data_IF_191675740142
#
_entry.id   IF_191675740142
#
_cell.length_a   1.000
_cell.length_b   1.000
_cell.length_c   1.000
_cell.angle_alpha   90.00
_cell.angle_beta   90.00
_cell.angle_gamma   90.00
#
_symmetry.space_group_name_H-M   'P 1'
#
loop_
_entity.id
_entity.type
_entity.pdbx_description
1 polymer ?
#
# COMPACT_ATOMS: atom_id res chain seq x y z
N UNK A 1 -21.70 5.39 -1.52
CA UNK A 1 -20.86 6.03 -0.20
C UNK A 1 -19.25 6.47 -0.93
N UNK A 2 -18.23 7.29 -0.60
CA UNK A 2 -17.48 7.76 -1.63
C UNK A 2 -16.14 7.05 -0.75
N UNK A 3 -15.51 7.06 -1.88
CA UNK A 3 -13.97 6.21 -1.08
C UNK A 3 -12.86 6.91 -1.88
N UNK A 4 -12.21 7.61 -1.43
CA UNK A 4 -10.75 8.60 -1.70
C UNK A 4 -9.54 8.20 -1.64
N UNK A 5 -9.37 7.84 -2.87
CA UNK A 5 -7.87 7.05 -3.49
C UNK A 5 -6.58 8.33 -3.00
N UNK A 6 -5.42 8.04 -3.63
CA UNK A 6 -4.06 8.66 -3.90
C UNK A 6 -4.60 9.62 -4.71
N UNK A 7 -3.55 10.30 -4.77
CA UNK A 7 -3.84 11.70 -6.06
C UNK A 7 -3.02 11.47 -7.34
N UNK A 8 -1.59 10.80 -7.19
CA UNK A 8 -0.26 11.27 -7.83
C UNK A 8 -0.56 10.17 -8.93
N UNK A 9 -0.82 9.46 -8.54
CA UNK A 9 -0.74 8.26 -10.02
C UNK A 9 -2.11 7.86 -10.31
N UNK A 10 -2.31 7.84 -11.20
CA UNK A 10 -3.65 6.60 -12.03
C UNK A 10 -3.70 5.50 -10.86
N UNK A 11 -5.28 4.96 -10.27
CA UNK A 11 -5.14 3.90 -9.84
C UNK A 11 -5.78 2.69 -10.74
N UNK A 12 -4.76 2.19 -11.07
CA UNK A 12 -5.52 0.58 -12.72
C UNK A 12 -3.99 0.40 -12.62
N UNK A 13 -3.98 -1.06 -13.23
CA UNK A 13 -3.21 -2.09 -13.57
C UNK A 13 -1.90 -1.10 -14.42
N UNK A 14 -0.45 -1.30 -14.54
CA UNK A 14 0.13 -2.01 -13.64
C UNK A 14 0.44 -0.85 -12.73
N UNK A 15 0.06 -1.24 -11.26
CA UNK A 15 -0.58 0.21 -10.06
C UNK A 15 1.16 0.45 -9.54
N UNK A 16 0.74 1.75 -9.86
CA UNK A 16 2.31 2.55 -9.01
C UNK A 16 2.49 2.26 -7.82
N UNK A 17 1.90 1.85 -6.75
CA UNK A 17 1.56 1.34 -5.64
C UNK A 17 0.64 0.62 -5.06
N UNK A 18 1.16 0.25 -3.76
CA UNK A 18 0.61 -0.42 -2.59
C UNK A 18 -0.92 0.07 -2.20
N UNK A 19 -0.93 1.55 -3.01
CA UNK A 19 -1.95 2.05 -1.85
C UNK A 19 -2.91 2.63 -3.24
N UNK A 20 -2.53 2.52 -4.42
CA UNK A 20 -3.08 2.08 -5.86
C UNK A 20 -3.78 0.56 -5.62
N UNK A 21 -3.26 -0.06 -5.43
CA UNK A 21 -3.72 -1.60 -5.51
C UNK A 21 -4.47 -1.65 -4.43
N UNK A 22 -4.34 -1.39 -3.31
CA UNK A 22 -5.42 -1.39 -2.00
C UNK A 22 -6.36 -0.43 -2.12
N UNK A 23 -6.77 0.14 -2.97
CA UNK A 23 -8.01 1.28 -3.55
C UNK A 23 -8.83 0.76 -4.59
N UNK A 24 -7.88 0.15 -5.78
CA UNK A 24 -8.37 -0.28 -6.57
C UNK A 24 -9.42 -2.01 -5.94
N UNK A 25 -8.40 -2.71 -5.59
CA UNK A 25 -8.78 -3.56 -4.95
C UNK A 25 -9.99 -3.49 -3.96
N UNK A 26 -10.61 -2.85 -3.14
CA UNK A 26 -11.21 -2.53 -2.12
C UNK A 26 -12.82 -1.65 -2.83
N UNK A 27 -12.11 -0.80 -3.58
CA UNK A 27 -13.59 0.08 -4.43
C UNK A 27 -14.57 -1.34 -4.97
N UNK A 28 -13.25 -2.35 -5.93
CA UNK A 28 -14.06 -3.92 -6.25
C UNK A 28 -14.99 -4.44 -5.40
N UNK A 29 -13.93 -4.85 -4.38
CA UNK A 29 -14.69 -5.99 -3.43
C UNK A 29 -15.90 -5.42 -2.99
N UNK A 30 -16.03 -3.66 -2.77
CA UNK A 30 -17.04 -2.66 -2.04
C UNK A 30 -18.04 -3.19 -2.81
N UNK A 31 -17.96 -2.77 -4.49
CA UNK A 31 -19.16 -2.72 -5.19
C UNK A 31 -19.41 -4.40 -5.08
N UNK A 32 -18.72 -5.47 -5.47
CA UNK A 32 -19.06 -6.92 -5.04
C UNK A 32 -19.67 -7.08 -4.35
N UNK A 33 -19.44 -6.82 -3.06
CA UNK A 33 -20.30 -6.53 -1.71
C UNK A 33 -21.85 -5.95 -1.54
N UNK A 34 -22.31 -5.31 -2.98
CA UNK A 34 -23.61 -4.81 -3.09
C UNK A 34 -23.45 -2.91 -2.95
N UNK A 35 -22.28 -2.57 -2.60
CA UNK A 35 -22.37 -0.94 -1.84
C UNK A 35 -21.89 -0.05 -3.11
N UNK A 36 -22.89 0.79 -3.50
CA UNK A 36 -22.92 2.02 -4.15
C UNK A 36 -21.76 2.98 -4.15
N UNK A 37 -20.39 2.75 -4.97
CA UNK A 37 -18.96 3.57 -4.35
C UNK A 37 -18.57 4.39 -5.33
N UNK A 38 -18.87 5.87 -5.05
CA UNK A 38 -18.10 6.71 -6.01
C UNK A 38 -16.72 6.69 -5.55
N UNK A 39 -15.27 7.14 -6.83
CA UNK A 39 -14.56 6.86 -6.01
C UNK A 39 -13.79 7.72 -6.94
N UNK A 40 -12.71 9.04 -5.71
CA UNK A 40 -12.02 10.12 -6.47
C UNK A 40 -10.58 9.61 -6.39
N UNK A 41 -10.20 9.97 -6.93
CA UNK A 41 -8.30 8.93 -7.57
C UNK A 41 -8.20 10.55 -8.27
N UNK A 42 -6.56 10.03 -9.01
CA UNK A 42 -6.06 10.72 -10.17
C UNK A 42 -6.81 10.32 -11.48
N UNK A 43 -6.51 11.31 -12.31
CA UNK A 43 -6.95 10.78 -13.76
C UNK A 43 -6.46 9.94 -14.21
N UNK A 44 -7.73 9.35 -15.08
CA UNK A 44 -7.11 8.27 -15.76
C UNK A 44 -7.12 6.74 -14.63
N UNK A 45 -7.98 6.79 -13.38
CA UNK A 45 -8.03 5.44 -12.59
C UNK A 45 -9.32 4.87 -13.31
N UNK A 46 -9.23 3.61 -12.98
CA UNK A 46 -10.42 3.03 -12.95
C UNK A 46 -11.31 2.26 -12.24
N UNK A 47 -12.75 2.95 -12.57
CA UNK A 47 -13.87 3.31 -12.11
C UNK A 47 -14.07 4.32 -11.09
N UNK A 48 -13.18 5.41 -11.38
CA UNK A 48 -13.30 6.95 -11.39
C UNK A 48 -14.40 7.28 -11.47
N UNK A 49 -14.98 7.76 -10.77
CA UNK A 49 -16.03 9.41 -10.38
C UNK A 49 -15.87 9.89 -11.80
N UNK A 50 -16.66 10.26 -13.12
CA UNK A 50 -15.54 11.33 -14.10
C UNK A 50 -16.36 12.37 -14.18
N UNK A 51 -17.28 13.06 -13.12
CA UNK A 51 -17.91 14.12 -12.76
C UNK A 51 -16.59 15.01 -12.07
N UNK A 52 -15.72 14.46 -11.15
CA UNK A 52 -14.63 14.65 -10.52
C UNK A 52 -13.18 13.93 -10.43
N UNK A 53 -11.89 14.49 -11.08
CA UNK A 53 -11.09 13.73 -11.25
C UNK A 53 -10.23 14.44 -10.57
N UNK A 54 -8.81 14.17 -9.39
CA UNK A 54 -8.09 14.40 -9.00
C UNK A 54 -7.03 14.81 -10.18
N UNK A 55 -5.90 15.77 -10.03
CA UNK A 55 -5.51 16.34 -11.44
C UNK A 55 -3.87 15.01 -11.72
N UNK A 56 -3.88 14.47 -10.81
CA UNK A 56 -2.22 14.01 -10.96
C UNK A 56 -1.12 14.35 -11.02
N UNK A 57 0.22 13.99 -10.95
CA UNK A 57 1.42 14.74 -10.84
C UNK A 57 1.68 14.25 -12.34
N UNK A 58 2.25 15.84 -13.21
CA UNK A 58 2.78 15.69 -14.28
C UNK A 58 4.21 16.19 -14.72
N UNK A 59 4.61 15.22 -14.40
CA UNK A 59 6.47 16.15 -14.70
C UNK A 59 6.59 16.99 -16.15
N UNK A 60 6.35 16.42 -17.44
CA UNK A 60 6.17 17.24 -18.35
C UNK A 60 7.53 16.72 -19.06
N UNK A 61 8.83 17.68 -19.65
CA UNK A 61 9.87 17.34 -19.62
C UNK A 61 10.73 16.80 -18.86
N UNK A 62 10.18 17.18 -17.40
CA UNK A 62 11.46 16.64 -16.42
C UNK A 62 11.10 14.92 -15.78
N UNK A 63 11.20 14.38 -16.43
CA UNK A 63 9.98 13.26 -16.07
C UNK A 63 11.31 12.45 -15.33
N UNK A 64 13.04 12.42 -15.75
CA UNK A 64 13.75 12.12 -14.66
C UNK A 64 14.30 12.70 -13.37
N UNK A 65 13.52 14.24 -13.18
CA UNK A 65 13.19 15.00 -11.91
C UNK A 65 12.20 13.45 -10.91
N UNK A 66 11.49 12.79 -11.71
CA UNK A 66 9.95 12.30 -10.65
C UNK A 66 10.48 11.53 -9.68
N UNK A 67 10.35 11.71 -8.32
CA UNK A 67 10.06 10.86 -8.04
C UNK A 67 8.57 10.53 -6.49
N UNK A 68 8.60 9.14 -5.65
CA UNK A 68 6.94 9.30 -5.21
C UNK A 68 6.28 10.68 -4.29
N UNK A 69 7.57 11.12 -4.11
CA UNK A 69 7.33 12.18 -3.02
C UNK A 69 7.41 14.29 -3.34
N UNK A 70 8.07 14.16 -4.43
CA UNK A 70 8.84 15.66 -4.94
C UNK A 70 7.31 16.04 -5.75
N UNK A 71 6.87 16.86 -5.92
CA UNK A 71 6.30 17.91 -6.82
C UNK A 71 7.02 18.45 -8.13
N UNK A 72 6.47 18.80 -9.20
CA UNK A 72 7.08 19.85 -10.22
C UNK A 72 6.06 21.10 -9.41
N UNK A 73 6.80 22.41 -9.89
CA UNK A 73 6.33 23.50 -9.65
C UNK A 73 5.04 23.62 -10.24
N UNK A 74 4.11 23.93 -9.04
CA UNK A 74 2.61 24.39 -8.79
C UNK A 74 1.99 22.93 -8.83
N UNK A 75 2.72 22.04 -8.74
CA UNK A 75 1.65 20.89 -8.32
C UNK A 75 1.04 20.69 -7.67
N UNK A 76 1.34 20.90 -6.15
CA UNK A 76 1.58 20.64 -4.77
C UNK A 76 -0.09 21.39 -4.70
N UNK A 77 0.37 22.68 -5.36
CA UNK A 77 -0.72 23.68 -5.19
C UNK A 77 -2.25 23.27 -5.99
N UNK A 78 -2.21 22.91 -6.78
CA UNK A 78 -2.99 22.42 -7.93
C UNK A 78 -3.55 21.23 -7.56
N UNK A 79 -3.15 19.97 -6.66
CA UNK A 79 -3.47 18.71 -5.44
C UNK A 79 -4.20 19.56 -4.57
N UNK A 80 -3.98 20.39 -3.82
CA UNK A 80 -4.43 21.08 -2.67
C UNK A 80 -5.77 21.92 -3.24
N UNK A 81 -5.96 22.45 -4.01
CA UNK A 81 -6.94 23.31 -4.63
C UNK A 81 -7.95 22.13 -5.01
N UNK A 82 -7.56 21.12 -5.14
CA UNK A 82 -8.42 20.15 -5.98
C UNK A 82 -8.95 19.52 -4.82
N UNK A 83 -8.50 19.05 -3.43
CA UNK A 83 -9.20 18.68 -2.41
C UNK A 83 -9.64 19.19 -1.79
N UNK A 84 -9.81 20.77 -1.69
CA UNK A 84 -10.60 21.45 -1.20
C UNK A 84 -12.02 21.35 -2.17
N UNK A 85 -12.26 21.26 -3.22
CA UNK A 85 -13.48 21.30 -4.20
C UNK A 85 -13.98 19.76 -4.16
N UNK A 86 -12.84 19.20 -3.71
CA UNK A 86 -13.12 17.69 -3.63
C UNK A 86 -14.25 17.44 -2.42
N UNK A 87 -13.27 17.96 -1.13
CA UNK A 87 -14.34 18.34 -0.01
C UNK A 87 -15.80 18.84 -0.17
N UNK A 88 -15.74 19.78 -0.45
CA UNK A 88 -16.97 21.20 -0.93
C UNK A 88 -18.24 20.07 -1.37
N UNK A 89 -17.95 19.48 -2.56
CA UNK A 89 -18.14 18.39 -2.89
C UNK A 89 -19.09 16.84 -2.20
N UNK A 90 -18.16 16.18 -1.69
CA UNK A 90 -18.29 14.95 -0.55
C UNK A 90 -19.86 15.93 0.12
N UNK A 91 -19.45 17.52 0.99
CA UNK A 91 -20.58 18.03 1.93
C UNK A 91 -21.58 18.18 1.10
N UNK A 92 -21.68 18.63 -0.37
CA UNK A 92 -22.55 19.16 -0.95
C UNK A 92 -23.70 17.78 -1.54
N UNK A 93 -22.62 16.28 -1.66
CA UNK A 93 -23.48 15.29 -2.01
C UNK A 93 -24.37 14.26 -1.11
N UNK A 94 -23.03 14.44 0.43
CA UNK A 94 -24.36 13.77 1.67
C UNK A 94 -24.10 12.48 1.73
N UNK A 95 -22.64 11.90 1.35
CA UNK A 95 -22.66 10.37 1.63
C UNK A 95 -22.93 10.03 2.82
N UNK A 96 -23.73 8.82 3.01
CA UNK A 96 -23.32 8.25 4.40
C UNK A 96 -22.34 7.75 4.72
N UNK A 97 -21.01 7.44 4.12
CA UNK A 97 -19.68 7.22 4.59
C UNK A 97 -18.90 8.04 3.39
N UNK A 98 -18.14 8.38 3.96
CA UNK A 98 -16.30 9.18 3.35
C UNK A 98 -15.43 8.08 3.94
N UNK A 99 -14.67 7.15 3.00
CA UNK A 99 -13.93 6.58 3.20
C UNK A 99 -12.56 7.19 2.61
N UNK A 100 -11.35 7.45 3.38
CA UNK A 100 -10.53 8.78 2.76
C UNK A 100 -9.12 7.53 3.35
N UNK A 101 -8.33 7.79 1.81
CA UNK A 101 -7.07 6.65 2.02
C UNK A 101 -6.04 7.62 1.48
N UNK A 102 -6.39 8.98 1.06
CA UNK A 102 -5.12 9.93 0.52
C UNK A 102 -4.54 10.45 1.68
N UNK A 103 -3.63 11.31 1.70
CA UNK A 103 -2.34 11.87 2.26
C UNK A 103 -2.58 13.65 2.14
N UNK A 104 -4.14 14.11 1.90
CA UNK A 104 -3.79 15.38 1.79
C UNK A 104 -4.56 16.02 3.22
N UNK A 105 -4.13 17.39 3.45
CA UNK A 105 -4.75 18.01 4.40
C UNK A 105 -5.87 18.67 4.56
N UNK A 106 -5.85 18.87 3.37
CA UNK A 106 -7.35 19.97 3.11
C UNK A 106 -8.67 18.70 3.25
N UNK A 107 -8.49 17.49 2.92
CA UNK A 107 -10.01 17.02 3.46
C UNK A 107 -10.44 16.78 4.40
N UNK A 108 -9.85 17.79 5.53
CA UNK A 108 -10.14 17.67 7.20
C UNK A 108 -10.77 18.73 7.27
N UNK A 109 -11.67 19.21 8.11
CA UNK A 109 -12.14 20.29 8.18
C UNK A 109 -11.47 21.89 8.41
N UNK A 110 -12.04 22.84 7.84
CA UNK A 110 -10.92 24.26 7.61
C UNK A 110 -11.78 25.33 7.72
N UNK A 111 -11.73 26.55 7.43
CA UNK A 111 -12.38 27.85 7.27
C UNK A 111 -13.15 27.80 6.38
N UNK A 112 -12.31 27.01 5.13
CA UNK A 112 -13.10 27.36 3.92
C UNK A 112 -14.15 26.33 3.79
N UNK A 113 -14.13 25.20 4.30
CA UNK A 113 -15.61 24.27 4.61
C UNK A 113 -15.61 23.47 6.19
N UNK A 114 -16.22 24.22 7.03
CA UNK A 114 -15.75 23.61 8.21
C UNK A 114 -16.90 22.43 8.56
N UNK A 115 -17.43 22.13 7.73
CA UNK A 115 -18.94 21.11 7.85
C UNK A 115 -18.19 19.30 8.05
N UNK A 116 -18.39 18.77 9.30
CA UNK A 116 -17.75 17.64 9.38
C UNK A 116 -18.68 16.79 8.16
N UNK A 117 -17.50 15.75 7.88
CA UNK A 117 -17.77 14.66 7.03
C UNK A 117 -18.24 12.98 7.95
N UNK A 118 -19.16 11.90 7.43
CA UNK A 118 -18.92 10.93 8.10
C UNK A 118 -18.14 10.12 7.69
N UNK A 119 -16.83 10.34 8.60
CA UNK A 119 -15.54 9.74 7.40
C UNK A 119 -14.47 8.84 8.49
N UNK A 120 -14.49 8.11 7.70
CA UNK A 120 -13.23 7.07 8.58
C UNK A 120 -11.89 6.87 7.45
N UNK A 121 -10.53 7.66 8.22
CA UNK A 121 -9.61 7.87 7.09
C UNK A 121 -8.48 6.37 7.33
N UNK A 122 -8.30 5.88 6.86
CA UNK A 122 -7.12 4.21 6.74
C UNK A 122 -5.56 5.31 6.52
N UNK A 123 -4.84 4.58 7.78
CA UNK A 123 -3.74 4.73 7.99
C UNK A 123 -2.46 4.63 7.21
N UNK A 124 -2.02 4.74 6.42
CA UNK A 124 -1.17 4.02 5.57
C UNK A 124 0.22 4.10 5.46
N UNK A 125 0.52 4.42 6.17
CA UNK A 125 2.37 5.13 6.10
C UNK A 125 2.72 5.99 7.80
N UNK A 126 3.75 5.89 8.03
CA UNK A 126 4.13 6.95 9.24
C UNK A 126 3.39 7.98 9.09
N UNK A 127 3.88 8.51 10.18
CA UNK A 127 2.96 10.15 10.85
C UNK A 127 3.53 10.86 9.58
N UNK A 128 2.51 12.13 8.96
CA UNK A 128 2.98 12.88 8.18
C UNK A 128 2.53 14.50 8.52
N UNK A 129 3.52 15.04 9.04
CA UNK A 129 3.47 16.51 9.94
C UNK A 129 2.43 17.03 9.73
N UNK A 130 2.31 17.28 8.44
CA UNK A 130 0.91 18.39 7.84
C UNK A 130 -0.22 17.46 7.75
N UNK A 131 -0.68 16.21 7.90
CA UNK A 131 -1.49 15.48 8.11
C UNK A 131 -2.17 15.99 9.21
N UNK A 132 -1.18 15.13 10.23
CA UNK A 132 -0.98 14.79 11.82
C UNK A 132 -1.54 16.77 12.07
N UNK A 133 -1.08 17.69 12.03
CA UNK A 133 -1.31 19.06 12.32
C UNK A 133 -2.92 19.44 11.71
N UNK A 134 -3.40 18.83 10.49
CA UNK A 134 -5.31 19.13 10.03
C UNK A 134 -5.42 17.95 10.82
N UNK A 135 -5.23 16.77 11.32
CA UNK A 135 -6.02 16.19 12.44
C UNK A 135 -6.30 16.64 13.72
N UNK A 136 -5.19 17.29 14.19
CA UNK A 136 -4.82 17.68 15.60
C UNK A 136 -6.02 19.29 15.16
N UNK A 137 -6.05 19.93 14.21
CA UNK A 137 -6.48 21.61 13.92
C UNK A 137 -8.20 20.89 13.91
N UNK A 138 -8.83 19.75 13.61
CA UNK A 138 -9.88 19.27 13.24
C UNK A 138 -10.72 18.59 14.43
N UNK A 139 -9.61 18.18 15.31
CA UNK A 139 -10.06 17.48 16.78
C UNK A 139 -11.44 15.81 15.92
N UNK A 140 -12.12 16.21 16.77
CA UNK A 140 -13.13 15.10 16.69
C UNK A 140 -13.65 15.36 15.88
N UNK A 141 -13.80 16.39 14.90
CA UNK A 141 -14.75 16.21 13.49
C UNK A 141 -13.57 15.86 12.12
N UNK A 142 -12.55 15.19 12.80
CA UNK A 142 -11.47 14.47 12.03
C UNK A 142 -12.06 13.25 11.51
N UNK A 143 -13.24 12.85 12.18
CA UNK A 143 -13.60 11.72 11.72
C UNK A 143 -13.10 10.65 12.59
N UNK A 144 -12.90 9.50 12.06
CA UNK A 144 -12.83 8.21 12.65
C UNK A 144 -11.41 7.58 12.32
N UNK A 145 -10.78 6.78 12.75
CA UNK A 145 -9.42 6.33 12.10
C UNK A 145 -9.21 4.63 12.24
N UNK A 146 -8.99 4.33 11.02
CA UNK A 146 -8.56 2.78 10.73
C UNK A 146 -7.05 2.82 11.10
N UNK A 147 -5.92 1.78 11.12
CA UNK A 147 -4.79 1.75 10.93
C UNK A 147 -4.23 0.38 10.26
N UNK A 148 -3.35 -0.34 9.20
CA UNK A 148 -2.95 -1.31 8.78
C UNK A 148 -2.63 -2.14 9.70
N UNK A 149 -1.58 -1.79 10.80
CA UNK A 149 -0.92 -1.85 12.00
C UNK A 149 -1.01 -1.52 13.14
N UNK A 150 -0.69 -2.12 13.98
CA UNK A 150 -0.40 -1.35 15.59
C UNK A 150 0.54 -0.40 15.28
N UNK A 151 2.27 -1.00 14.90
CA UNK A 151 3.07 0.13 14.79
C UNK A 151 2.65 1.16 13.92
N UNK A 152 2.06 1.13 13.07
CA UNK A 152 1.33 2.54 12.22
C UNK A 152 0.56 3.13 13.05
N UNK A 153 -0.78 2.91 13.70
CA UNK A 153 -1.32 3.31 14.76
C UNK A 153 -0.64 3.73 15.42
N UNK A 154 0.55 3.54 16.39
CA UNK A 154 1.09 4.33 17.29
C UNK A 154 2.07 5.57 16.90
N UNK A 155 2.26 5.80 15.67
CA UNK A 155 3.21 6.70 14.94
C UNK A 155 2.05 8.01 14.79
N UNK A 156 0.81 8.24 15.35
CA UNK A 156 0.03 8.66 15.05
C UNK A 156 -0.62 9.42 16.27
N UNK A 157 -0.90 10.95 16.51
CA UNK A 157 -1.97 10.97 17.70
C UNK A 157 -3.20 11.74 17.09
N UNK A 158 -4.51 10.52 17.61
CA UNK A 158 -5.49 10.57 16.93
C UNK A 158 -6.10 11.29 18.12
N UNK A 159 -7.36 11.77 17.69
CA UNK A 159 -8.50 12.42 18.43
C UNK A 159 -9.46 10.77 19.24
N UNK A 160 -9.39 9.89 18.69
CA UNK A 160 -10.41 8.62 18.87
C UNK A 160 -8.77 7.60 18.69
N UNK A 161 -8.96 6.46 19.65
CA UNK A 161 -8.37 5.21 19.27
C UNK A 161 -8.67 4.11 17.47
N UNK A 162 -7.90 4.33 16.68
CA UNK A 162 -7.73 3.70 15.46
C UNK A 162 -8.47 2.61 15.72
N UNK A 163 -8.98 2.00 14.50
CA UNK A 163 -9.29 0.42 14.37
C UNK A 163 -8.44 0.06 13.52
N UNK A 164 -7.71 -1.46 13.96
CA UNK A 164 -6.95 -1.99 13.42
C UNK A 164 -7.36 -2.73 12.31
N UNK A 165 -7.26 -2.68 11.21
CA UNK A 165 -7.52 -3.54 9.75
C UNK A 165 -5.74 -3.75 8.96
N UNK A 166 -5.91 -4.69 9.34
CA UNK A 166 -4.77 -4.90 8.06
C UNK A 166 -5.36 -5.32 6.47
N UNK A 167 -4.39 -5.05 5.71
CA UNK A 167 -5.09 -5.27 4.42
C UNK A 167 -5.14 -6.70 4.29
N UNK A 168 -5.97 -6.86 2.88
CA UNK A 168 -6.63 -7.96 2.49
C UNK A 168 -5.93 -8.00 1.22
N UNK A 169 -5.39 -9.78 1.01
CA UNK A 169 -5.26 -9.99 -0.63
C UNK A 169 -6.06 -10.34 -1.28
N UNK A 170 -6.14 -10.31 -3.04
CA UNK A 170 -6.87 -11.16 -3.30
C UNK A 170 -6.42 -12.35 -3.68
N UNK A 171 -7.03 -13.31 -3.17
CA UNK A 171 -6.26 -14.82 -2.42
C UNK A 171 -7.16 -15.86 -4.16
N UNK A 172 -7.37 -15.00 -5.03
CA UNK A 172 -8.27 -15.62 -5.72
C UNK A 172 -7.47 -15.07 -7.36
N UNK A 173 -7.00 -13.95 -7.23
CA UNK A 173 -6.36 -13.32 -7.97
C UNK A 173 -4.43 -13.67 -8.08
N UNK A 174 -3.77 -13.77 -6.57
CA UNK A 174 -2.96 -14.16 -5.87
C UNK A 174 -3.10 -15.67 -6.34
N UNK A 175 -2.63 -16.81 -7.19
CA UNK A 175 -2.85 -18.06 -7.59
C UNK A 175 -1.44 -18.83 -6.70
N UNK A 176 -1.80 -20.38 -6.46
CA UNK A 176 -0.67 -20.98 -5.84
C UNK A 176 -0.40 -21.17 -7.06
N UNK A 177 0.84 -21.02 -7.00
CA UNK A 177 1.85 -22.21 -8.44
C UNK A 177 3.07 -22.86 -7.56
N UNK A 178 4.00 -23.84 -8.78
CA UNK A 178 4.48 -24.61 -8.12
C UNK A 178 5.51 -24.49 -7.22
N UNK A 179 6.28 -22.98 -7.86
CA UNK A 179 7.20 -22.43 -7.05
C UNK A 179 8.71 -22.44 -7.56
N UNK A 180 9.91 -22.51 -7.16
CA UNK A 180 11.03 -22.99 -8.16
C UNK A 180 12.13 -22.38 -7.29
N UNK A 181 13.74 -22.53 -8.00
CA UNK A 181 15.11 -22.24 -7.01
C UNK A 181 15.32 -21.07 -7.36
N UNK A 182 14.64 -19.93 -7.84
CA UNK A 182 14.58 -18.39 -7.85
C UNK A 182 14.16 -17.91 -6.77
N UNK A 183 14.80 -16.72 -6.35
CA UNK A 183 14.07 -15.89 -5.04
C UNK A 183 13.45 -14.48 -6.32
N UNK A 184 12.13 -13.91 -6.14
CA UNK A 184 11.53 -12.50 -6.10
C UNK A 184 11.56 -11.59 -5.41
N UNK A 185 12.10 -10.44 -5.60
CA UNK A 185 11.98 -9.43 -4.72
C UNK A 185 10.89 -8.00 -5.76
N UNK A 186 10.07 -7.84 -5.24
CA UNK A 186 8.95 -6.76 -6.34
C UNK A 186 8.36 -6.00 -5.28
N UNK A 187 8.37 -4.75 -6.53
CA UNK A 187 8.18 -2.97 -5.93
C UNK A 187 8.96 -2.28 -6.60
N UNK A 188 8.82 -1.04 -5.82
CA UNK A 188 9.51 0.09 -6.79
C UNK A 188 10.43 0.29 -6.14
N UNK A 189 11.74 0.67 -7.39
CA UNK A 189 13.00 0.14 -7.15
C UNK A 189 13.36 1.74 -6.52
N UNK A 190 13.06 2.26 -5.16
CA UNK A 190 13.62 3.30 -4.21
C UNK A 190 14.12 3.05 -3.11
N UNK A 191 14.96 3.80 -2.41
CA UNK A 191 16.13 3.46 -1.10
C UNK A 191 15.13 2.64 0.16
N UNK A 192 14.18 3.65 0.11
CA UNK A 192 13.30 3.06 1.49
C UNK A 192 12.83 1.27 1.38
N UNK A 193 12.50 0.86 -0.02
CA UNK A 193 12.42 -0.48 -0.39
C UNK A 193 13.56 -1.66 -0.54
N UNK A 194 14.59 -0.68 -0.18
CA UNK A 194 16.28 -1.69 -0.15
C UNK A 194 16.27 -2.99 -1.05
N UNK A 195 16.18 -2.55 -1.93
CA UNK A 195 16.42 -3.59 -3.36
C UNK A 195 17.92 -3.62 -3.31
N UNK A 196 18.54 -3.12 -3.10
CA UNK A 196 20.11 -3.65 -2.75
C UNK A 196 20.65 -4.67 -1.78
N UNK A 197 19.98 -4.34 -0.88
CA UNK A 197 20.00 -5.69 0.06
C UNK A 197 19.30 -7.10 -0.22
N UNK A 198 18.47 -6.95 -1.32
CA UNK A 198 17.86 -7.99 -1.18
C UNK A 198 19.17 -9.20 -1.90
N UNK A 199 19.41 -8.15 -3.36
CA UNK A 199 20.55 -8.54 -3.81
C UNK A 199 21.78 -9.10 -2.99
N UNK A 200 22.22 -8.34 -1.90
CA UNK A 200 23.40 -9.42 -1.38
C UNK A 200 23.21 -9.72 -0.38
N UNK A 201 22.01 -10.06 0.08
CA UNK A 201 21.25 -11.18 1.16
C UNK A 201 21.44 -12.89 -0.17
N UNK A 202 20.84 -12.36 -1.50
CA UNK A 202 20.40 -13.60 -2.38
C UNK A 202 22.15 -13.96 -2.78
N UNK A 203 22.98 -13.08 -2.66
CA UNK A 203 23.89 -13.84 -3.16
C UNK A 203 25.08 -14.45 -2.02
N UNK A 204 25.03 -13.95 -1.04
CA UNK A 204 25.08 -14.06 0.48
C UNK A 204 24.95 -15.75 0.28
N UNK A 205 23.50 -15.92 0.21
CA UNK A 205 22.89 -17.24 0.22
C UNK A 205 23.11 -18.15 -1.08
N UNK A 206 23.45 -17.72 -1.98
CA UNK A 206 24.10 -18.75 -3.29
C UNK A 206 22.46 -18.87 -3.94
N UNK A 207 21.36 -17.70 -4.02
CA UNK A 207 20.29 -18.48 -4.67
C UNK A 207 20.36 -16.90 -5.94
N UNK A 208 19.69 -17.18 -6.91
CA UNK A 208 19.70 -16.16 -8.01
C UNK A 208 18.28 -15.31 -7.70
N UNK A 209 17.92 -14.17 -7.97
CA UNK A 209 17.33 -13.25 -8.07
C UNK A 209 16.83 -12.50 -9.06
N UNK A 210 15.67 -12.44 -9.25
CA UNK A 210 14.43 -11.49 -9.96
C UNK A 210 13.66 -10.54 -9.66
N UNK A 211 14.28 -8.97 -10.18
CA UNK A 211 13.96 -8.23 -9.60
C UNK A 211 12.63 -7.41 -10.12
N UNK A 212 11.63 -7.40 -9.97
CA UNK A 212 10.50 -7.19 -10.58
C UNK A 212 9.97 -5.61 -10.29
N UNK A 213 9.75 -4.87 -10.81
CA UNK A 213 8.64 -3.20 -10.84
C UNK A 213 9.76 -2.31 -11.53
N UNK A 214 8.75 -0.74 -11.67
CA UNK A 214 9.47 0.17 -11.91
C UNK A 214 10.28 1.07 -11.49
N UNK A 215 11.08 1.88 -12.32
CA UNK A 215 12.17 2.54 -11.69
C UNK A 215 11.35 3.63 -10.88
N UNK A 216 11.25 3.65 -9.68
CA UNK A 216 10.77 4.85 -8.55
C UNK A 216 11.42 6.02 -8.56
N UNK A 217 13.18 6.05 -8.90
CA UNK A 217 13.93 6.37 -8.51
C UNK A 217 14.93 6.46 -9.03
N UNK A 218 15.60 7.13 -10.06
CA UNK A 218 16.48 7.46 -11.06
C UNK A 218 17.98 7.31 -10.34
N UNK A 219 18.68 7.81 -9.29
CA UNK A 219 19.67 8.11 -9.08
C UNK A 219 19.81 6.80 -7.89
N UNK A 220 18.94 6.24 -7.57
CA UNK A 220 19.45 4.64 -6.69
C UNK A 220 19.06 3.72 -7.56
N UNK A 221 18.52 3.71 -8.70
CA UNK A 221 18.85 2.62 -9.85
C UNK A 221 20.24 2.74 -10.44
N UNK A 222 20.39 3.40 -10.65
CA UNK A 222 21.80 4.17 -11.15
C UNK A 222 22.71 3.17 -10.39
N UNK A 223 23.03 3.98 -9.18
CA UNK A 223 23.88 4.09 -8.08
C UNK A 223 23.79 2.67 -7.45
N UNK A 224 22.81 2.29 -7.12
CA UNK A 224 22.53 1.03 -6.00
C UNK A 224 22.13 -0.24 -7.09
N UNK A 225 21.68 -0.59 -7.78
CA UNK A 225 20.88 -1.65 -8.82
C UNK A 225 21.29 -2.01 -9.85
N UNK A 226 21.89 -0.89 -10.70
CA UNK A 226 22.46 -1.38 -12.02
C UNK A 226 23.88 -1.93 -11.95
N UNK A 227 24.83 -1.61 -10.78
CA UNK A 227 26.34 -1.62 -10.61
C UNK A 227 26.10 -3.25 -9.58
N UNK A 228 24.89 -3.94 -9.61
CA UNK A 228 24.81 -5.15 -8.86
C UNK A 228 24.09 -5.93 -9.77
N UNK A 229 23.35 -5.88 -10.98
CA UNK A 229 22.95 -6.73 -11.74
C UNK A 229 24.04 -7.79 -12.74
N UNK A 230 23.53 -8.59 -12.95
CA UNK A 230 24.44 -10.01 -13.42
C UNK A 230 24.61 -11.20 -12.55
N UNK A 231 25.24 -12.09 -12.28
CA UNK A 231 25.57 -13.36 -11.39
C UNK A 231 24.42 -14.08 -11.46
N UNK A 232 23.71 -13.67 -12.09
CA UNK A 232 22.20 -14.38 -11.16
C UNK A 232 21.23 -13.64 -10.50
N UNK A 233 21.59 -12.04 -11.29
CA UNK A 233 20.55 -11.25 -10.59
C UNK A 233 20.25 -10.48 -11.75
N UNK A 234 18.89 -10.90 -11.94
CA UNK A 234 18.19 -9.41 -13.32
C UNK A 234 16.98 -8.77 -12.77
N UNK A 235 16.97 -7.77 -13.51
CA UNK A 235 15.82 -6.90 -13.34
C UNK A 235 15.32 -6.87 -14.55
N UNK A 236 13.85 -7.22 -14.04
CA UNK A 236 13.03 -7.07 -16.04
C UNK A 236 12.40 -6.11 -15.98
N UNK A 237 12.12 -4.99 -15.24
CA UNK A 237 11.16 -3.69 -15.24
C UNK A 237 10.33 -3.72 -14.95
N UNK A 238 8.82 -3.42 -15.39
CA UNK A 238 7.58 -3.39 -14.58
C UNK A 238 6.95 -4.07 -15.24
N UNK A 239 6.22 -4.81 -15.15
CA UNK A 239 5.65 -6.15 -15.03
C UNK A 239 3.90 -5.82 -15.36
N UNK A 240 3.21 -6.55 -16.07
CA UNK A 240 1.75 -6.13 -15.67
C UNK A 240 0.87 -7.27 -14.89
N UNK A 241 0.15 -6.50 -13.57
CA UNK A 241 -0.18 -7.86 -12.81
C UNK A 241 -0.77 -9.13 -12.97
N UNK A 242 -0.94 -9.22 -14.12
CA UNK A 242 -1.14 -11.19 -14.76
C UNK A 242 0.73 -11.51 -14.56
N UNK A 243 1.49 -10.82 -15.62
CA UNK A 243 2.85 -11.92 -15.45
C UNK A 243 3.45 -11.37 -13.79
N UNK A 244 3.22 -10.28 -13.40
CA UNK A 244 3.79 -10.36 -12.03
C UNK A 244 3.50 -11.70 -11.31
N UNK A 245 2.09 -11.77 -10.97
CA UNK A 245 1.34 -12.79 -10.26
C UNK A 245 2.14 -14.23 -10.92
N UNK A 246 2.07 -14.19 -11.65
CA UNK A 246 2.70 -15.61 -12.69
C UNK A 246 4.22 -15.58 -11.91
N UNK A 247 5.22 -14.61 -12.15
CA UNK A 247 6.62 -14.76 -11.80
C UNK A 247 6.38 -15.04 -10.25
N UNK A 248 5.66 -14.46 -9.79
CA UNK A 248 5.71 -14.40 -8.12
C UNK A 248 5.80 -15.71 -7.56
N UNK A 249 4.55 -16.52 -8.59
CA UNK A 249 4.11 -18.59 -7.98
C UNK A 249 5.07 -19.11 -8.48
N UNK A 250 5.84 -18.85 -9.16
CA UNK A 250 6.91 -19.69 -10.06
C UNK A 250 8.39 -19.53 -9.45
N UNK A 251 8.45 -18.50 -7.80
CA UNK A 251 9.45 -18.39 -7.13
C UNK A 251 9.41 -18.93 -5.72
N UNK A 252 10.57 -19.43 -5.69
CA UNK A 252 10.96 -20.41 -4.24
C UNK A 252 10.50 -19.41 -2.73
N UNK A 253 11.34 -18.36 -3.04
CA UNK A 253 11.12 -17.45 -1.83
C UNK A 253 10.60 -15.74 -2.55
N UNK A 254 9.87 -14.73 -1.62
CA UNK A 254 10.15 -13.68 -2.19
C UNK A 254 10.68 -12.98 -0.63
N UNK A 255 11.91 -12.55 -1.20
CA UNK A 255 12.86 -11.24 -0.25
C UNK A 255 12.33 -9.96 -0.21
N UNK A 256 11.69 -9.90 1.07
CA UNK A 256 11.10 -8.34 1.77
C UNK A 256 12.47 -7.12 2.73
N UNK A 257 12.64 -6.63 1.87
CA UNK A 257 13.77 -5.24 2.78
C UNK A 257 13.00 -4.35 2.78
N UNK A 258 12.23 -3.88 3.62
CA UNK A 258 12.00 -2.27 3.66
C UNK A 258 12.99 -1.53 4.56
N UNK A 259 13.66 -0.49 4.66
CA UNK A 259 14.36 0.20 5.23
C UNK A 259 13.74 1.41 6.08
N UNK A 260 12.27 1.36 5.83
CA UNK A 260 11.43 2.45 6.62
C UNK A 260 10.30 1.09 7.58
N UNK A 261 9.68 1.76 8.34
CA UNK A 261 8.70 1.42 9.13
C UNK A 261 7.63 0.86 7.99
N UNK A 262 7.73 -0.19 7.19
CA UNK A 262 6.60 -0.77 6.45
C UNK A 262 5.44 -0.98 7.36
N UNK A 263 4.13 -0.20 6.68
CA UNK A 263 3.07 -0.33 7.66
C UNK A 263 2.09 -1.43 7.46
N UNK A 264 2.67 -2.72 6.38
CA UNK A 264 1.53 -3.53 5.88
C UNK A 264 2.69 -4.71 5.61
N UNK A 265 3.14 -3.71 4.30
CA UNK A 265 4.13 -4.79 3.14
C UNK A 265 3.20 -5.61 2.55
N UNK A 266 2.28 -5.42 1.92
CA UNK A 266 1.77 -5.97 0.71
C UNK A 266 2.06 -7.01 0.03
N UNK A 267 3.04 -6.76 -0.72
CA UNK A 267 3.94 -7.73 -1.51
C UNK A 267 4.38 -9.00 -0.97
N UNK A 268 4.51 -9.11 0.86
CA UNK A 268 4.76 -10.27 1.45
C UNK A 268 3.38 -11.03 1.47
N UNK A 269 2.43 -10.60 1.62
CA UNK A 269 1.57 -11.46 1.88
C UNK A 269 0.67 -11.95 0.15
N UNK A 270 0.98 -10.88 -0.60
CA UNK A 270 0.73 -11.12 -1.80
C UNK A 270 1.24 -12.32 -2.40
N UNK A 271 2.72 -12.40 -1.88
CA UNK A 271 4.05 -13.90 -2.65
C UNK A 271 3.29 -15.06 -1.47
N UNK A 272 3.16 -14.66 -0.54
CA UNK A 272 2.35 -15.73 0.35
C UNK A 272 0.82 -16.37 0.19
N UNK A 273 0.13 -15.64 -0.11
CA UNK A 273 -0.85 -15.64 -1.05
C UNK A 273 -1.05 -16.69 -2.62
N UNK A 274 0.65 -16.25 -3.16
CA UNK A 274 0.85 -17.42 -4.11
C UNK A 274 1.50 -19.13 -3.69
N UNK A 275 1.28 -18.90 -2.28
CA UNK A 275 2.35 -19.93 -1.89
C UNK A 275 3.86 -19.85 -1.73
N UNK A 276 3.94 -18.06 -1.87
CA UNK A 276 5.70 -18.60 -2.32
C UNK A 276 6.22 -18.17 -0.66
N UNK A 277 7.07 -18.85 -0.11
CA UNK A 277 7.28 -18.32 1.43
C UNK A 277 7.95 -17.30 1.32
N UNK A 278 7.98 -15.95 2.53
CA UNK A 278 8.87 -14.72 2.71
C UNK A 278 9.58 -15.22 3.16
N UNK A 279 11.41 -14.36 3.25
CA UNK A 279 12.31 -13.77 4.02
C UNK A 279 12.23 -12.39 4.08
N UNK A 280 12.15 -12.05 5.16
CA UNK A 280 12.04 -10.47 5.36
C UNK A 280 12.66 -9.78 6.57
N UNK A 281 13.31 -8.15 6.42
CA UNK A 281 13.61 -7.71 7.79
C UNK A 281 11.92 -7.30 8.76
N UNK A 282 12.59 -8.03 9.33
CA UNK A 282 11.35 -7.87 11.02
C UNK A 282 11.65 -6.05 10.91
N UNK A 283 10.60 -5.24 10.40
CA UNK A 283 10.37 -3.83 10.40
C UNK A 283 9.07 -3.56 10.42
N UNK A 284 8.39 -2.48 10.80
CA UNK A 284 7.09 -1.38 10.62
C UNK A 284 6.06 -2.70 11.03
N UNK A 285 4.74 -2.53 10.92
CA UNK A 285 3.80 -3.17 10.61
C UNK A 285 3.71 -4.59 10.01
N UNK A 286 4.44 -4.62 9.00
CA UNK A 286 4.89 -5.88 8.47
C UNK A 286 5.45 -6.87 9.31
N UNK A 287 6.62 -6.25 10.11
CA UNK A 287 7.55 -7.01 10.86
C UNK A 287 6.76 -7.74 12.14
N UNK A 288 5.73 -7.07 12.53
CA UNK A 288 4.20 -7.06 13.44
C UNK A 288 3.20 -8.28 13.06
N UNK A 289 2.94 -7.98 11.57
CA UNK A 289 2.03 -8.88 11.36
C UNK A 289 2.61 -10.57 10.72
N UNK A 290 3.79 -10.14 10.51
CA UNK A 290 4.41 -11.88 10.09
C UNK A 290 5.09 -12.47 11.22
N UNK A 291 5.22 -11.78 12.14
CA UNK A 291 5.60 -12.50 13.67
C UNK A 291 5.03 -13.84 13.81
N UNK A 292 4.21 -14.37 14.07
CA UNK A 292 3.57 -15.52 13.75
C UNK A 292 2.99 -16.10 12.47
N UNK A 293 3.89 -15.47 11.48
CA UNK A 293 3.38 -16.23 10.40
C UNK A 293 4.41 -17.39 9.90
N UNK A 294 3.99 -18.05 9.17
CA UNK A 294 5.00 -19.14 8.57
C UNK A 294 5.52 -17.89 7.38
N UNK A 295 6.73 -17.27 7.90
CA UNK A 295 7.95 -16.62 7.11
C UNK A 295 9.25 -16.58 8.11
N UNK A 296 10.03 -16.17 7.25
CA UNK A 296 11.82 -16.46 8.36
C UNK A 296 12.04 -14.67 8.27
N UNK A 297 11.95 -14.13 9.60
CA UNK A 297 12.27 -12.89 9.85
C UNK A 297 13.79 -12.71 9.98
N UNK A 298 14.36 -11.41 9.74
CA UNK A 298 15.66 -11.28 10.41
C UNK A 298 15.73 -9.74 11.14
N UNK A 299 16.86 -9.62 11.79
CA UNK A 299 16.86 -8.11 11.90
C UNK A 299 17.24 -7.03 11.01
N UNK A 300 16.43 -5.80 11.20
CA UNK A 300 16.41 -5.22 10.33
C UNK A 300 17.82 -4.28 9.75
N UNK A 301 18.49 -4.49 8.51
CA UNK A 301 19.45 -4.17 7.44
C UNK A 301 20.44 -5.33 8.10
N UNK A 302 20.18 -6.32 8.46
CA UNK A 302 21.12 -7.30 8.60
C UNK A 302 21.23 -8.49 7.28
N UNK A 303 22.00 -8.58 6.45
CA UNK A 303 22.48 -8.97 5.22
C UNK A 303 22.62 -10.39 5.67
N UNK A 304 23.57 -10.86 6.41
CA UNK A 304 23.56 -12.07 6.55
C UNK A 304 22.68 -12.37 7.38
N UNK A 305 22.10 -12.29 8.27
CA UNK A 305 20.91 -12.88 8.83
C UNK A 305 19.77 -13.07 7.75
N UNK A 306 19.41 -12.03 7.07
CA UNK A 306 18.24 -12.71 6.11
C UNK A 306 19.29 -13.05 4.74
N UNK A 307 20.56 -13.54 4.72
CA UNK A 307 20.35 -14.94 3.19
C UNK A 307 20.00 -15.68 4.76
N UNK A 308 20.61 -16.09 5.56
CA UNK A 308 19.71 -17.28 6.31
C UNK A 308 18.69 -17.56 6.47
N UNK A 309 18.01 -16.59 6.43
CA UNK A 309 16.54 -16.33 6.67
C UNK A 309 16.24 -16.58 5.56
N UNK A 310 16.43 -16.43 4.01
CA UNK A 310 15.90 -16.71 2.68
C UNK A 310 16.52 -18.31 2.44
N UNK A 311 17.30 -18.99 3.07
CA UNK A 311 17.83 -20.23 2.82
C UNK A 311 16.89 -21.21 4.32
N UNK A 312 16.14 -20.59 5.19
CA UNK A 312 14.89 -21.19 5.77
C UNK A 312 13.90 -21.43 5.36
N UNK A 313 13.03 -19.76 4.76
CA UNK A 313 12.36 -19.82 4.13
C UNK A 313 12.00 -20.45 2.72
N UNK A 314 12.56 -20.96 1.77
CA UNK A 314 12.44 -22.22 0.85
C UNK A 314 12.50 -22.97 1.41
N UNK A 315 12.30 -23.86 2.91
CA UNK A 315 12.00 -24.87 3.51
C UNK A 315 10.68 -25.16 3.80
N UNK A 316 9.87 -23.98 4.13
CA UNK A 316 8.85 -23.53 4.17
C UNK A 316 7.70 -24.50 3.42
N UNK A 317 7.06 -25.26 3.80
CA UNK A 317 5.01 -25.69 3.47
C UNK A 317 4.30 -24.45 2.30
N UNK A 318 4.44 -24.89 1.41
CA UNK A 318 3.48 -23.63 0.74
C UNK A 318 2.29 -23.39 1.06
N UNK A 319 2.08 -25.01 0.56
CA UNK A 319 0.33 -24.86 1.18
C UNK A 319 -0.23 -24.39 2.95
N UNK A 320 1.14 -24.78 3.35
CA UNK A 320 1.11 -23.70 5.26
C UNK A 320 1.07 -22.04 4.87
N UNK A 321 1.58 -21.59 4.53
CA UNK A 321 1.88 -20.48 3.53
C UNK A 321 1.01 -20.05 3.40
N UNK A 322 0.40 -20.56 2.18
CA UNK A 322 -1.11 -19.90 1.73
C UNK A 322 -2.20 -19.79 2.56
N UNK A 323 -2.13 -21.09 3.12
CA UNK A 323 -3.75 -21.30 4.06
C UNK A 323 -3.71 -20.46 5.20
N UNK A 324 -2.35 -20.04 5.75
CA UNK A 324 -2.58 -18.83 6.85
C UNK A 324 -2.62 -17.34 5.95
N UNK A 325 -2.60 -16.88 4.70
CA UNK A 325 -2.65 -16.02 4.46
C UNK A 325 -4.47 -15.61 4.14
N UNK A 326 -4.79 -17.04 3.32
CA UNK A 326 -6.63 -17.18 2.84
C UNK A 326 -7.22 -17.04 4.37
N UNK A 327 -6.77 -17.14 5.20
CA UNK A 327 -7.77 -17.75 7.02
C UNK A 327 -7.62 -16.16 7.50
N UNK A 328 -6.55 -15.32 7.02
CA UNK A 328 -6.41 -13.94 8.17
C UNK A 328 -6.18 -12.92 7.63
N UNK A 329 -6.07 -12.73 6.15
CA UNK A 329 -6.10 -11.42 5.69
C UNK A 329 -6.52 -11.67 3.88
N UNK A 330 -7.35 -12.60 3.54
CA UNK A 330 -8.42 -12.48 2.60
C UNK A 330 -9.16 -10.99 2.58
N UNK A 331 -9.21 -10.35 0.90
CA UNK A 331 -9.49 -9.09 0.74
C UNK A 331 -11.15 -9.02 1.49
N UNK A 332 -11.97 -10.02 0.85
CA UNK A 332 -13.33 -10.33 1.45
C UNK A 332 -13.81 -10.46 2.75
N UNK A 333 -12.78 -10.54 3.91
CA UNK A 333 -12.89 -10.71 5.11
C UNK A 333 -12.21 -8.76 5.60
N UNK A 334 -11.79 -8.53 4.97
CA UNK A 334 -11.02 -7.12 4.86
C UNK A 334 -12.26 -6.34 4.56
N UNK A 335 -12.57 -6.33 3.37
CA UNK A 335 -14.07 -5.53 3.27
C UNK A 335 -15.30 -6.01 3.56
N UNK A 336 -15.70 -6.75 4.57
CA UNK A 336 -16.84 -6.58 4.95
C UNK A 336 -15.64 -6.30 6.66
N UNK A 337 -14.99 -6.17 7.45
CA UNK A 337 -14.38 -5.47 8.37
C UNK A 337 -14.70 -3.58 8.38
N UNK A 338 -14.76 -3.51 7.02
CA UNK A 338 -14.65 -2.07 6.55
C UNK A 338 -16.29 -1.76 6.32
N UNK A 339 -16.98 -2.71 6.25
CA UNK A 339 -18.20 -2.50 6.05
C UNK A 339 -18.89 -2.12 7.38
N UNK A 340 -19.13 -3.13 8.17
CA UNK A 340 -19.17 -2.94 9.67
C UNK A 340 -18.55 -1.89 10.53
N UNK A 341 -17.62 -1.34 10.08
CA UNK A 341 -17.19 0.01 10.61
C UNK A 341 -17.92 0.83 10.03
N UNK A 342 -18.19 1.28 8.06
CA UNK A 342 -18.86 1.85 7.91
C UNK A 342 -20.31 2.16 8.54
N UNK A 343 -20.86 1.22 8.83
CA UNK A 343 -22.32 1.03 9.80
C UNK A 343 -22.29 1.49 11.02
N UNK A 344 -21.05 1.90 11.43
CA UNK A 344 -21.05 2.86 12.87
C UNK A 344 -20.54 4.34 12.22
N UNK A 345 -19.74 4.22 11.74
CA UNK A 345 -19.31 5.48 11.04
C UNK A 345 -21.02 6.54 10.25
N UNK A 346 -22.20 5.74 9.43
CA UNK A 346 -22.95 6.59 9.21
C UNK A 346 -24.01 6.37 10.22
N UNK A 347 -23.62 5.79 11.68
CA UNK A 347 -24.83 5.94 12.44
C UNK A 347 -24.66 7.00 13.24
N UNK A 348 -23.51 7.24 13.53
CA UNK A 348 -22.18 8.34 14.48
C UNK A 348 -23.21 9.46 13.60
N UNK A 349 -23.05 9.70 12.86
CA UNK A 349 -23.53 11.13 11.63
C UNK A 349 -25.25 11.54 11.70
N UNK A 350 -25.65 10.26 11.78
CA UNK A 350 -27.25 10.68 12.29
C UNK A 350 -27.61 11.24 13.53
N UNK A 351 -26.58 10.76 14.12
CA UNK A 351 -27.15 11.18 15.50
C UNK A 351 -26.75 12.52 16.33
N UNK A 352 -25.44 13.50 15.52
CA UNK A 352 -25.20 14.37 15.74
C UNK A 352 -25.55 15.45 14.80
N UNK A 353 -26.60 15.06 14.13
CA UNK A 353 -27.41 16.19 13.08
C UNK A 353 -28.63 16.39 14.31
#
# INVERSE_FOLDING_TARGET
MALIGPARYPVREPYAGGLEAFCHTMVSALRELGHEVDFFAAEGSDGNTKDFELPGVDWGDRAEDATDTTYPEGGRERENAAFIELRRLLVARGYDVVHNNSLNPYIFPSEASPEPLPMLTTLHTPMVDEIQDAITAAGLRAGRFAAVSRTTARDWRLPTEPVIIPNGVNVNLWRPGPGGETAVWFGRLVPEKGAHLAIDACRAAGIPLVLAGRNGDHHYVRDEIAPRLGDGVEWIGELSHAELRGLVANCGVAVVTPRWEEPFGLVAFEAMACGTPVAAFRRGGMGELLRDAPACLAPADDVDALAAAITRARGLDRDVVRRWVVDRHSLCQTAKRYTDIFRQVAAFAKVGQ
#
